data_IF_729911155358
#
_entry.id   IF_729911155358
#
_cell.length_a   1.000
_cell.length_b   1.000
_cell.length_c   1.000
_cell.angle_alpha   90.00
_cell.angle_beta   90.00
_cell.angle_gamma   90.00
#
_symmetry.space_group_name_H-M   'P 1'
#
loop_
_entity.id
_entity.type
_entity.pdbx_description
1 polymer ?
#
# COMPACT_ATOMS: atom_id res chain seq x y z
N UNK A 1 -6.69 -33.04 -19.41
CA UNK A 1 -7.40 -31.68 -19.35
C UNK A 1 -7.79 -31.47 -17.57
N UNK A 2 -6.75 -30.14 -17.25
CA UNK A 2 -7.10 -30.13 -16.01
C UNK A 2 -7.73 -28.78 -15.69
N UNK A 3 -9.26 -28.98 -15.43
CA UNK A 3 -10.02 -27.89 -15.06
C UNK A 3 -9.59 -26.92 -14.19
N UNK A 4 -8.78 -25.75 -14.97
CA UNK A 4 -8.58 -24.14 -14.40
C UNK A 4 -9.68 -23.54 -13.53
N UNK A 5 -10.89 -23.94 -13.09
CA UNK A 5 -11.63 -22.93 -12.14
C UNK A 5 -11.17 -22.46 -10.95
N UNK A 6 -9.99 -21.88 -10.51
CA UNK A 6 -10.19 -21.40 -9.62
C UNK A 6 -10.10 -19.99 -9.84
N UNK A 7 -11.10 -18.97 -9.03
CA UNK A 7 -11.08 -17.73 -9.15
C UNK A 7 -10.24 -17.11 -8.66
N UNK A 8 -8.89 -16.47 -10.23
CA UNK A 8 -7.93 -15.65 -10.32
C UNK A 8 -8.61 -14.59 -9.71
N UNK A 9 -8.94 -13.76 -8.67
CA UNK A 9 -9.58 -12.91 -7.94
C UNK A 9 -8.94 -12.15 -6.74
N UNK A 10 -7.69 -11.63 -7.45
CA UNK A 10 -7.36 -10.59 -6.34
C UNK A 10 -7.18 -9.13 -7.56
N UNK A 11 -7.67 -8.91 -8.06
CA UNK A 11 -7.38 -7.38 -8.70
C UNK A 11 -7.82 -6.46 -7.78
N UNK A 12 -6.32 -5.91 -7.35
CA UNK A 12 -6.02 -5.04 -6.80
C UNK A 12 -6.90 -4.06 -6.78
N UNK A 13 -7.18 -2.91 -5.42
CA UNK A 13 -7.86 -1.43 -5.34
C UNK A 13 -7.43 -0.73 -6.21
N UNK A 14 -6.18 -0.22 -6.43
CA UNK A 14 -5.65 0.62 -7.72
C UNK A 14 -5.65 0.12 -9.39
N UNK A 15 -6.01 -1.35 -9.86
CA UNK A 15 -6.24 -1.37 -11.22
C UNK A 15 -7.72 -1.41 -10.75
N UNK A 16 -8.94 -1.61 -10.01
CA UNK A 16 -10.09 -1.52 -9.89
C UNK A 16 -10.25 -0.02 -10.28
N UNK A 17 -9.53 0.75 -9.33
CA UNK A 17 -9.85 2.56 -9.28
C UNK A 17 -9.30 2.76 -11.11
N UNK A 18 -8.52 2.00 -11.63
CA UNK A 18 -7.75 3.03 -12.57
C UNK A 18 -8.77 2.26 -14.05
N UNK A 19 -9.64 0.86 -13.93
CA UNK A 19 -10.56 0.58 -14.67
C UNK A 19 -11.56 1.58 -14.55
N UNK A 20 -12.18 2.09 -13.57
CA UNK A 20 -13.18 2.79 -13.32
C UNK A 20 -12.99 3.92 -13.54
N UNK A 21 -11.60 4.67 -13.90
CA UNK A 21 -11.53 5.97 -14.37
C UNK A 21 -10.77 5.70 -15.82
N UNK A 22 -10.74 4.56 -16.45
CA UNK A 22 -10.36 4.29 -17.53
C UNK A 22 -9.11 4.55 -18.07
N UNK A 23 -8.34 4.74 -17.25
CA UNK A 23 -7.05 5.15 -17.28
C UNK A 23 -6.01 3.70 -17.28
N UNK A 24 -5.07 3.40 -17.46
CA UNK A 24 -3.95 2.72 -16.81
C UNK A 24 -3.94 1.76 -15.67
N UNK A 25 -3.77 0.93 -15.93
CA UNK A 25 -3.44 0.72 -14.59
C UNK A 25 -2.16 1.17 -14.05
N UNK A 26 -1.70 1.48 -12.64
CA UNK A 26 -0.33 1.72 -12.04
C UNK A 26 0.24 0.53 -12.18
N UNK A 27 1.50 1.15 -12.43
CA UNK A 27 2.96 0.36 -12.71
C UNK A 27 3.17 -0.20 -10.93
N UNK A 28 3.84 -1.86 -10.84
CA UNK A 28 3.51 -1.96 -9.33
C UNK A 28 4.89 -1.12 -8.92
N UNK A 29 5.10 -0.72 -7.62
CA UNK A 29 5.87 0.12 -6.76
C UNK A 29 7.22 -1.12 -6.95
N UNK A 30 8.46 -0.64 -7.51
CA UNK A 30 9.73 -0.90 -7.22
C UNK A 30 10.27 -1.22 -5.91
N UNK A 31 11.29 -2.41 -5.80
CA UNK A 31 11.64 -2.57 -4.13
C UNK A 31 12.21 -1.05 -3.58
N UNK A 32 12.58 -0.69 -4.80
CA UNK A 32 12.71 0.56 -3.31
C UNK A 32 12.08 1.61 -3.14
N UNK A 33 11.36 2.13 -4.41
CA UNK A 33 10.18 3.12 -3.66
C UNK A 33 8.93 2.18 -2.57
N UNK A 34 9.13 0.93 -2.67
CA UNK A 34 8.09 -0.06 -1.57
C UNK A 34 9.26 0.11 -0.16
N UNK A 35 10.40 -0.11 -0.39
CA UNK A 35 11.16 0.48 0.81
C UNK A 35 11.02 1.65 1.65
N UNK A 36 11.29 3.08 0.85
CA UNK A 36 10.81 4.38 0.85
C UNK A 36 9.31 4.37 1.20
N UNK A 37 8.49 3.69 0.86
CA UNK A 37 6.83 3.64 1.32
C UNK A 37 6.67 3.30 2.62
N UNK A 38 7.32 2.07 2.57
CA UNK A 38 7.40 1.11 4.41
C UNK A 38 7.70 1.86 5.52
N UNK A 39 9.47 2.53 4.84
CA UNK A 39 9.61 3.80 6.43
C UNK A 39 9.14 4.87 6.03
N UNK A 40 8.12 5.55 5.65
CA UNK A 40 7.29 6.84 5.49
C UNK A 40 6.07 6.23 6.38
N UNK A 41 5.17 5.50 5.71
CA UNK A 41 3.93 4.81 7.02
C UNK A 41 4.76 4.77 8.76
N UNK A 42 5.61 3.99 8.29
CA UNK A 42 6.47 3.95 9.94
C UNK A 42 6.56 4.94 10.71
N UNK A 43 7.39 6.38 10.01
CA UNK A 43 7.12 7.60 10.67
C UNK A 43 6.38 8.09 10.56
N UNK A 44 4.98 8.49 10.09
CA UNK A 44 3.74 8.46 9.96
C UNK A 44 3.22 8.16 11.44
N UNK A 45 2.98 6.92 11.29
CA UNK A 45 2.16 6.25 12.85
C UNK A 45 3.14 6.58 13.70
N UNK A 46 4.42 6.67 14.23
CA UNK A 46 5.10 7.40 14.98
C UNK A 46 5.15 8.75 15.73
N UNK A 47 4.91 9.39 14.76
CA UNK A 47 4.08 11.06 14.96
C UNK A 47 2.81 10.47 15.08
N UNK A 48 1.85 10.26 14.75
CA UNK A 48 0.23 10.04 14.71
C UNK A 48 -0.05 9.44 16.41
N UNK A 49 1.06 8.29 16.50
CA UNK A 49 0.87 8.27 18.22
C UNK A 49 1.12 9.17 18.90
N UNK A 50 2.19 9.82 18.74
CA UNK A 50 2.91 11.10 19.28
C UNK A 50 1.69 12.32 19.56
N UNK A 51 0.93 12.64 18.33
CA UNK A 51 -0.57 13.50 18.58
C UNK A 51 -1.20 13.15 19.59
N UNK A 52 -1.52 11.77 18.99
CA UNK A 52 -2.93 10.94 20.16
C UNK A 52 -2.73 10.98 21.27
N UNK A 53 -1.42 10.60 22.12
CA UNK A 53 -1.01 10.58 23.46
C UNK A 53 -0.06 11.54 23.95
N UNK A 54 0.35 12.74 23.19
CA UNK A 54 1.22 13.55 24.04
C UNK A 54 2.62 13.13 24.31
N UNK A 55 2.73 11.93 23.83
CA UNK A 55 4.07 11.51 24.42
C UNK A 55 4.86 11.73 22.91
N UNK A 56 6.10 12.54 23.44
CA UNK A 56 7.23 13.10 21.85
C UNK A 56 7.59 11.58 21.96
N UNK A 57 7.20 11.07 20.27
CA UNK A 57 8.10 10.08 19.27
C UNK A 57 9.83 10.16 20.06
N UNK A 58 9.89 8.52 20.57
CA UNK A 58 11.71 8.38 21.05
C UNK A 58 12.50 8.28 20.07
N UNK A 59 13.17 9.78 19.91
CA UNK A 59 14.37 9.62 18.74
C UNK A 59 14.93 8.46 19.25
N UNK A 60 14.78 7.23 18.52
CA UNK A 60 16.07 6.35 18.87
C UNK A 60 17.55 6.53 17.97
#
# INVERSE_FOLDING_TARGET
>A
MADSTTPSSQESAAERLARALGVPAPEPLTGVQERAYREWMRRGDELADAVYTGRTPHAA
#
